data_IF_543201723859
#
_entry.id   IF_543201723859
#
_cell.length_a   1.000
_cell.length_b   1.000
_cell.length_c   1.000
_cell.angle_alpha   90.00
_cell.angle_beta   90.00
_cell.angle_gamma   90.00
#
_symmetry.space_group_name_H-M   'P 1'
#
loop_
_entity.id
_entity.type
_entity.pdbx_description
1 polymer ?
#
# COMPACT_ATOMS: atom_id res chain seq x y z
N UNK A 1 -5.91 -7.98 37.46
CA UNK A 1 -4.80 -8.85 36.43
C UNK A 1 -5.77 -9.08 34.85
N UNK A 2 -7.05 -9.52 35.25
CA UNK A 2 -7.76 -9.06 34.00
C UNK A 2 -7.78 -8.04 33.04
N UNK A 3 -7.92 -6.91 34.25
CA UNK A 3 -7.81 -5.45 33.78
C UNK A 3 -6.71 -4.82 32.48
N UNK A 4 -5.62 -5.19 33.15
CA UNK A 4 -4.13 -4.99 32.79
C UNK A 4 -4.22 -5.96 31.53
N UNK A 5 -4.77 -7.04 31.26
CA UNK A 5 -4.74 -7.82 30.00
C UNK A 5 -5.67 -7.22 28.79
N UNK A 6 -6.59 -6.93 29.68
CA UNK A 6 -7.89 -5.85 28.60
C UNK A 6 -7.41 -4.73 28.45
N UNK A 7 -6.41 -3.87 28.50
CA UNK A 7 -5.73 -2.53 28.41
C UNK A 7 -4.82 -2.74 27.62
N UNK A 8 -4.22 -4.17 27.97
CA UNK A 8 -3.19 -4.25 26.32
C UNK A 8 -3.80 -5.02 25.35
N UNK A 9 -4.87 -5.54 25.56
CA UNK A 9 -5.33 -5.45 24.13
C UNK A 9 -6.07 -4.80 23.34
N UNK A 10 -6.28 -3.73 23.99
CA UNK A 10 -7.14 -2.69 23.57
C UNK A 10 -5.93 -1.87 22.72
N UNK A 11 -4.99 -1.44 23.25
CA UNK A 11 -3.63 -1.03 22.99
C UNK A 11 -3.23 -1.44 21.95
N UNK A 12 -2.84 -2.60 21.46
CA UNK A 12 -2.90 -3.24 20.60
C UNK A 12 -3.66 -3.07 19.73
N UNK A 13 -4.59 -2.83 19.22
CA UNK A 13 -6.22 -2.43 18.29
C UNK A 13 -5.90 -1.64 18.01
N UNK A 14 -5.33 -0.66 19.07
CA UNK A 14 -5.13 1.01 18.72
C UNK A 14 -3.80 1.00 17.60
N UNK A 15 -2.98 0.28 17.91
CA UNK A 15 -1.42 0.85 17.39
C UNK A 15 -1.97 0.06 15.37
N UNK A 16 -2.97 -0.83 15.92
CA UNK A 16 -3.19 -1.61 14.20
C UNK A 16 -4.19 -0.88 13.28
N UNK A 17 -5.05 -0.60 14.27
CA UNK A 17 -5.77 0.76 13.51
C UNK A 17 -5.42 1.85 13.20
N UNK A 18 -4.63 1.93 13.41
CA UNK A 18 -3.58 3.22 13.24
C UNK A 18 -2.61 2.69 12.06
N UNK A 19 -2.09 1.47 12.22
CA UNK A 19 -1.10 0.89 10.99
C UNK A 19 -2.02 0.99 9.63
N UNK A 20 -3.05 0.37 9.85
CA UNK A 20 -4.07 0.61 8.75
C UNK A 20 -4.34 1.61 8.23
N UNK A 21 -4.83 2.48 8.99
CA UNK A 21 -4.99 3.95 8.41
C UNK A 21 -3.87 4.54 7.63
N UNK A 22 -2.99 4.26 7.86
CA UNK A 22 -1.64 4.36 7.18
C UNK A 22 -1.41 3.60 5.96
N UNK A 23 -1.87 2.13 6.16
CA UNK A 23 -1.58 1.65 4.99
C UNK A 23 -3.16 1.96 4.10
N UNK A 24 -3.75 2.42 4.31
CA UNK A 24 -4.86 2.92 3.10
C UNK A 24 -4.80 4.35 2.65
N UNK A 25 -3.87 5.34 3.37
CA UNK A 25 -3.07 6.72 3.43
C UNK A 25 -2.02 6.30 2.10
N UNK A 26 -1.36 5.45 2.15
CA UNK A 26 -0.16 4.87 1.40
C UNK A 26 -0.58 4.42 0.18
N UNK A 27 -1.42 3.19 0.23
CA UNK A 27 -1.80 2.89 -0.95
C UNK A 27 -2.63 3.85 -1.68
N UNK A 28 -3.42 4.58 -1.52
CA UNK A 28 -4.13 5.60 -2.00
C UNK A 28 -3.32 6.25 -2.83
N UNK A 29 -2.16 7.38 -2.29
CA UNK A 29 -0.55 7.91 -2.45
C UNK A 29 -0.51 7.05 -3.93
N UNK A 30 0.12 5.89 -4.15
CA UNK A 30 0.38 5.40 -4.78
C UNK A 30 -0.56 5.34 -6.28
N UNK A 31 -1.64 4.57 -5.43
CA UNK A 31 -2.51 4.69 -6.79
C UNK A 31 -2.90 5.61 -7.46
N UNK A 32 -2.55 7.15 -7.07
CA UNK A 32 -3.12 8.41 -7.78
C UNK A 32 -2.34 8.41 -8.24
N UNK A 33 -0.72 8.58 -7.33
CA UNK A 33 0.59 8.72 -8.50
C UNK A 33 0.59 7.79 -9.98
N UNK A 34 0.10 6.71 -9.93
CA UNK A 34 -0.05 5.73 -11.07
C UNK A 34 -1.03 6.47 -12.13
N UNK A 35 -2.35 7.10 -11.32
CA UNK A 35 -3.02 6.73 -12.25
C UNK A 35 -3.09 8.76 -12.88
N UNK A 36 -1.91 9.70 -12.13
CA UNK A 36 -1.37 10.62 -12.55
C UNK A 36 -0.56 10.29 -13.92
N UNK A 37 0.86 9.32 -13.71
CA UNK A 37 1.44 8.92 -14.30
C UNK A 37 0.68 8.83 -15.79
N UNK A 38 0.21 7.55 -15.64
CA UNK A 38 -0.87 7.28 -17.02
C UNK A 38 -1.32 8.78 -17.84
N UNK A 39 -2.19 9.56 -17.52
CA UNK A 39 -2.53 10.85 -17.66
C UNK A 39 -1.79 11.54 -18.69
N UNK A 40 -0.62 11.95 -17.96
CA UNK A 40 0.47 12.96 -18.26
C UNK A 40 1.74 11.94 -19.21
N UNK A 41 1.74 10.56 -19.07
CA UNK A 41 2.50 9.63 -20.20
C UNK A 41 1.77 8.86 -21.03
N UNK A 42 0.81 9.01 -20.95
CA UNK A 42 0.18 8.16 -22.56
C UNK A 42 0.27 6.10 -21.72
N UNK A 43 1.31 6.17 -20.54
CA UNK A 43 1.03 4.25 -20.25
C UNK A 43 1.53 4.33 -18.98
N UNK A 44 1.08 3.16 -18.48
CA UNK A 44 1.13 2.94 -17.10
C UNK A 44 3.03 3.16 -16.74
N UNK A 45 2.79 3.21 -15.31
CA UNK A 45 4.42 3.45 -15.11
C UNK A 45 5.18 2.03 -15.07
N UNK A 46 6.62 1.87 -15.50
CA UNK A 46 7.12 0.62 -15.62
C UNK A 46 7.67 -0.03 -14.24
N UNK A 47 7.75 1.05 -13.20
CA UNK A 47 7.96 0.65 -11.75
C UNK A 47 7.42 1.34 -10.81
N UNK A 48 7.25 1.08 -9.43
CA UNK A 48 6.97 1.97 -8.56
C UNK A 48 8.29 2.83 -8.62
N UNK A 49 9.57 2.86 -8.56
CA UNK A 49 10.53 3.79 -9.08
C UNK A 49 10.32 4.97 -10.00
N UNK A 50 9.65 4.56 -11.01
CA UNK A 50 9.15 5.51 -12.10
C UNK A 50 8.54 6.52 -11.64
N UNK A 51 7.78 6.09 -10.51
CA UNK A 51 6.69 7.36 -9.95
C UNK A 51 7.65 8.39 -8.90
N UNK A 52 8.79 7.56 -8.34
CA UNK A 52 9.25 8.80 -7.94
C UNK A 52 10.39 9.63 -8.60
N UNK A 53 10.98 8.76 -9.77
CA UNK A 53 12.11 9.50 -10.92
C UNK A 53 10.81 10.55 -11.39
N UNK A 54 9.48 10.67 -11.70
CA UNK A 54 8.71 11.71 -12.43
C UNK A 54 8.46 12.47 -11.59
N UNK A 55 8.60 12.16 -10.14
CA UNK A 55 8.08 13.48 -9.51
C UNK A 55 6.62 13.42 -9.13
N UNK A 56 5.78 12.00 -9.38
CA UNK A 56 4.73 11.57 -9.13
C UNK A 56 4.38 11.05 -7.71
N UNK A 57 5.28 10.65 -6.79
CA UNK A 57 5.76 10.51 -5.37
C UNK A 57 7.31 11.08 -4.83
N UNK A 58 7.18 11.37 -3.82
CA UNK A 58 8.42 11.92 -3.26
C UNK A 58 9.55 10.89 -2.99
N UNK A 59 9.00 9.68 -2.47
CA UNK A 59 9.88 8.55 -2.19
C UNK A 59 8.42 7.60 -1.64
N UNK A 60 9.14 6.30 -2.37
CA UNK A 60 8.13 4.72 -2.15
C UNK A 60 7.82 4.94 -0.53
N UNK A 61 6.48 4.86 0.05
CA UNK A 61 6.57 4.51 1.53
C UNK A 61 6.77 3.18 1.84
N UNK A 62 7.24 3.40 3.48
CA UNK A 62 7.36 2.14 3.55
C UNK A 62 5.83 1.30 4.08
N UNK A 63 5.76 0.16 3.98
CA UNK A 63 4.09 -0.62 4.57
C UNK A 63 4.07 -1.01 6.29
N UNK A 64 3.28 -0.09 6.77
CA UNK A 64 3.46 0.34 8.03
C UNK A 64 3.69 -1.57 8.74
N UNK A 65 3.02 -2.64 8.23
CA UNK A 65 3.03 -3.48 8.83
C UNK A 65 3.98 -4.67 8.02
N UNK A 66 4.66 -4.41 7.37
CA UNK A 66 5.88 -4.98 6.98
C UNK A 66 7.59 -4.16 7.62
N UNK A 67 7.06 -2.80 7.51
CA UNK A 67 7.83 -1.84 7.78
C UNK A 67 9.05 -1.90 6.77
N UNK A 68 8.46 -1.83 5.33
CA UNK A 68 9.68 -2.22 4.02
C UNK A 68 8.81 -1.36 3.46
N UNK A 69 9.75 -0.60 2.49
CA UNK A 69 9.36 0.24 1.05
C UNK A 69 9.52 -1.18 -0.06
N UNK A 70 9.86 -2.05 0.23
CA UNK A 70 9.94 -2.92 -0.75
C UNK A 70 9.55 -4.32 -0.85
N UNK A 71 8.28 -4.46 -0.26
CA UNK A 71 7.90 -5.68 0.12
C UNK A 71 5.78 -5.31 -0.53
N UNK A 72 5.75 -3.96 -1.33
CA UNK A 72 4.61 -3.73 -1.92
C UNK A 72 4.61 -4.99 -3.18
N UNK A 73 3.65 -5.25 -3.41
CA UNK A 73 2.88 -5.93 -5.06
C UNK A 73 2.72 -5.01 -5.76
N UNK A 74 3.31 -5.13 -6.97
CA UNK A 74 3.07 -4.23 -8.31
C UNK A 74 2.30 -5.12 -9.06
N UNK A 75 0.69 -4.71 -9.06
CA UNK A 75 0.06 -5.11 -10.42
C UNK A 75 0.12 -5.35 -11.64
N UNK A 76 0.44 -6.24 -12.34
CA UNK A 76 0.38 -5.39 -14.20
C UNK A 76 -0.42 -5.33 -14.61
N UNK A 77 -0.45 -4.31 -15.72
CA UNK A 77 -1.29 -4.38 -16.33
C UNK A 77 -1.70 -5.46 -17.54
N UNK A 78 -3.16 -5.63 -17.41
CA UNK A 78 -3.91 -6.80 -18.02
C UNK A 78 -3.68 -6.97 -19.33
N UNK A 79 -3.90 -6.29 -20.19
CA UNK A 79 -4.27 -6.50 -21.88
C UNK A 79 -3.16 -5.89 -22.41
N UNK A 80 -2.77 -6.53 -23.47
CA UNK A 80 -1.55 -6.08 -24.32
C UNK A 80 -2.33 -5.09 -25.19
N UNK A 81 -2.06 -3.92 -25.71
CA UNK A 81 -0.67 -3.42 -25.67
C UNK A 81 0.12 -2.58 -24.71
N UNK A 82 -0.98 -2.87 -23.39
CA UNK A 82 -0.75 -1.96 -22.46
C UNK A 82 0.57 -3.05 -21.53
N UNK A 83 1.23 -2.16 -20.84
CA UNK A 83 2.37 -2.45 -20.04
C UNK A 83 3.22 -1.75 -18.95
N UNK A 84 3.57 -1.80 -17.69
CA UNK A 84 3.62 -1.60 -16.62
C UNK A 84 2.84 -1.86 -15.25
N UNK A 85 2.57 -1.19 -14.60
CA UNK A 85 2.08 -0.84 -13.30
C UNK A 85 0.96 -0.59 -13.53
N UNK A 86 -0.66 -0.81 -12.76
CA UNK A 86 -1.93 -0.65 -13.40
C UNK A 86 -2.48 -0.36 -11.68
N UNK A 87 -1.77 -1.21 -10.85
CA UNK A 87 -2.16 -1.06 -9.42
C UNK A 87 -1.17 -1.46 -8.28
N UNK A 88 -1.23 -1.28 -7.24
CA UNK A 88 -0.09 -1.53 -6.05
C UNK A 88 -1.26 -2.74 -4.82
N UNK A 89 -0.29 -3.41 -4.20
CA UNK A 89 -0.98 -3.99 -2.99
C UNK A 89 0.21 -4.32 -2.17
N UNK A 90 -0.64 -4.25 -0.76
CA UNK A 90 0.87 -4.63 0.19
C UNK A 90 1.05 -5.95 0.30
N UNK A 91 2.28 -6.27 0.31
CA UNK A 91 2.84 -7.31 0.66
C UNK A 91 2.79 -8.18 2.03
N UNK A 92 2.02 -7.44 3.01
CA UNK A 92 1.47 -8.12 4.06
C UNK A 92 0.82 -9.18 4.38
N UNK A 93 0.85 -10.28 5.08
CA UNK A 93 0.36 -11.41 5.23
C UNK A 93 -0.35 -11.88 6.29
N UNK A 94 -1.27 -10.72 6.79
CA UNK A 94 -2.19 -10.97 7.61
C UNK A 94 -3.40 -10.12 7.55
N UNK A 95 -3.90 -10.19 8.31
CA UNK A 95 -5.80 -10.10 8.32
C UNK A 95 -5.52 -8.63 8.83
N UNK A 96 -6.72 -7.45 8.31
CA UNK A 96 -6.87 -6.40 8.65
C UNK A 96 -8.04 -6.87 10.15
N UNK A 97 -7.89 -5.54 11.11
CA UNK A 97 -9.36 -5.95 12.24
C UNK A 97 -10.68 -6.09 11.78
N UNK A 98 -11.32 -5.59 10.64
CA UNK A 98 -12.20 -6.75 10.06
C UNK A 98 -12.22 -7.69 8.89
N UNK A 99 -11.33 -8.55 9.14
CA UNK A 99 -10.93 -10.05 9.08
C UNK A 99 -10.62 -10.10 7.36
N UNK A 100 -10.49 -8.98 6.62
CA UNK A 100 -9.96 -9.21 5.33
C UNK A 100 -8.46 -9.25 5.23
N UNK A 101 -8.04 -9.65 4.02
CA UNK A 101 -6.59 -9.99 3.83
C UNK A 101 -5.81 -8.47 3.63
N UNK A 102 -5.41 -7.90 4.18
CA UNK A 102 -4.47 -6.77 4.05
C UNK A 102 -4.04 -6.62 2.50
N UNK A 103 -3.46 -7.76 1.77
CA UNK A 103 -2.44 -7.78 0.68
C UNK A 103 -3.67 -8.33 -0.23
N UNK A 104 -5.09 -7.84 0.23
CA UNK A 104 -6.08 -7.72 -1.00
C UNK A 104 -7.44 -6.02 -0.76
N UNK A 105 -6.35 -5.12 0.28
CA UNK A 105 -6.46 -3.77 0.15
C UNK A 105 -5.84 -3.16 -1.39
#
# INVERSE_FOLDING_TARGET
MIALVLLGIQYQRAITRTREAVLKTDLFRMRDAIDQYRRAQGHYPPSLSALVEGRYLRKIPKDPFTDSPETWRSIPAKNPPLHGIMDVKSGAQRRGLDGTALSEW
#
